data_IF_150564433656
#
_entry.id   IF_150564433656
#
_cell.length_a   1.000
_cell.length_b   1.000
_cell.length_c   1.000
_cell.angle_alpha   90.00
_cell.angle_beta   90.00
_cell.angle_gamma   90.00
#
_symmetry.space_group_name_H-M   'P 1'
#
loop_
_entity.id
_entity.type
_entity.pdbx_description
1 polymer ?
#
# COMPACT_ATOMS: atom_id res chain seq x y z
N UNK A 1 15.17 -13.15 14.87
CA UNK A 1 14.54 -12.42 14.96
C UNK A 1 13.28 -12.71 14.18
N UNK A 2 11.73 -11.79 15.17
CA UNK A 2 10.65 -12.46 14.54
C UNK A 2 10.33 -12.41 13.19
N UNK A 3 10.84 -11.94 12.37
CA UNK A 3 10.86 -11.94 10.88
C UNK A 3 12.02 -12.66 10.14
N UNK A 4 12.89 -13.33 10.69
CA UNK A 4 13.85 -13.42 9.71
C UNK A 4 14.65 -12.61 9.51
N UNK A 5 15.63 -13.14 8.41
CA UNK A 5 16.44 -11.71 7.82
C UNK A 5 16.15 -10.62 7.62
N UNK A 6 14.85 -10.69 7.20
CA UNK A 6 14.01 -9.39 6.32
C UNK A 6 13.56 -8.49 7.49
N UNK A 7 14.18 -8.61 9.06
CA UNK A 7 13.34 -8.06 10.25
C UNK A 7 13.10 -6.70 9.88
N UNK A 8 14.34 -6.18 9.92
CA UNK A 8 14.47 -4.50 10.27
C UNK A 8 13.58 -3.90 9.05
N UNK A 9 13.63 -4.50 7.61
CA UNK A 9 12.81 -4.06 6.59
C UNK A 9 11.36 -3.94 6.70
N UNK A 10 10.89 -5.52 7.49
CA UNK A 10 9.58 -5.37 8.12
C UNK A 10 8.90 -4.18 8.42
N UNK A 11 9.85 -4.28 9.91
CA UNK A 11 10.05 -3.51 11.05
C UNK A 11 10.06 -1.72 10.42
N UNK A 12 10.23 -1.16 9.52
CA UNK A 12 10.32 0.11 8.46
C UNK A 12 8.94 0.35 8.48
N UNK A 13 8.28 -0.90 7.80
CA UNK A 13 6.70 -0.57 7.32
C UNK A 13 6.10 -0.31 8.46
N UNK A 14 6.11 -0.78 9.59
CA UNK A 14 5.50 -0.98 11.17
C UNK A 14 5.87 0.09 12.16
N UNK A 15 7.02 0.90 11.60
CA UNK A 15 7.38 2.22 12.44
C UNK A 15 7.15 3.31 10.91
N UNK A 16 6.36 2.79 10.29
CA UNK A 16 5.67 4.06 9.28
C UNK A 16 4.73 4.31 10.33
N UNK A 17 3.64 3.53 10.11
CA UNK A 17 2.64 3.69 10.92
C UNK A 17 2.50 4.39 12.20
N UNK A 18 3.29 4.35 13.18
CA UNK A 18 3.71 4.40 14.61
C UNK A 18 4.27 6.31 14.76
N UNK A 19 4.52 6.64 13.11
CA UNK A 19 5.72 7.31 13.48
C UNK A 19 5.66 9.02 12.46
N UNK A 20 4.77 8.74 11.62
CA UNK A 20 4.08 9.22 10.55
C UNK A 20 2.85 9.73 10.81
N UNK A 21 2.42 10.60 9.58
CA UNK A 21 0.70 11.26 9.04
C UNK A 21 0.97 11.22 7.39
N UNK A 22 -0.32 10.36 7.25
CA UNK A 22 -0.22 11.09 5.92
C UNK A 22 -0.78 12.25 5.17
N UNK A 23 -0.58 12.34 4.11
CA UNK A 23 -0.85 13.82 3.48
C UNK A 23 0.05 14.84 4.06
N UNK A 24 1.43 14.79 4.62
CA UNK A 24 1.73 15.82 5.89
C UNK A 24 3.41 16.64 4.71
N UNK A 25 3.20 15.62 3.34
CA UNK A 25 4.63 16.51 2.79
C UNK A 25 4.01 17.01 1.25
N UNK A 26 5.23 17.98 1.12
CA UNK A 26 4.30 18.98 0.39
C UNK A 26 4.91 19.00 -0.96
N UNK A 27 5.74 18.01 -1.30
CA UNK A 27 7.38 17.70 -2.68
C UNK A 27 6.94 16.32 -3.00
N UNK A 28 5.98 15.77 -3.36
CA UNK A 28 5.61 14.51 -4.24
C UNK A 28 6.35 14.44 -5.65
N UNK A 29 7.21 13.38 -5.71
CA UNK A 29 8.18 13.17 -6.76
C UNK A 29 8.43 11.30 -6.87
N UNK A 30 7.99 11.51 -7.86
CA UNK A 30 7.51 9.55 -8.46
C UNK A 30 7.39 9.82 -9.79
N UNK A 31 8.41 8.79 -10.33
CA UNK A 31 7.95 9.07 -11.95
C UNK A 31 7.12 8.03 -12.56
N UNK A 32 6.62 8.08 -13.25
CA UNK A 32 5.39 6.80 -13.88
C UNK A 32 4.45 7.05 -13.45
N UNK A 33 3.78 8.30 -12.81
CA UNK A 33 2.55 8.12 -12.45
C UNK A 33 1.90 9.38 -12.95
N UNK A 34 0.50 9.23 -12.47
CA UNK A 34 -0.60 10.51 -12.53
C UNK A 34 -0.90 11.35 -11.62
N UNK A 35 -0.87 12.14 -10.91
CA UNK A 35 -1.38 12.91 -9.87
C UNK A 35 -2.65 13.55 -9.93
N UNK A 36 -3.42 13.15 -9.10
CA UNK A 36 -5.02 13.58 -8.84
C UNK A 36 -5.15 14.18 -7.30
N UNK A 37 -5.86 15.22 -7.44
CA UNK A 37 -5.76 16.12 -6.26
C UNK A 37 -7.32 16.69 -5.92
N UNK A 38 -8.51 15.55 -6.54
CA UNK A 38 -9.64 15.09 -6.24
C UNK A 38 -10.02 13.95 -5.16
N UNK A 39 -10.14 14.43 -4.33
CA UNK A 39 -10.68 12.78 -3.28
C UNK A 39 -11.96 11.81 -3.53
N UNK A 40 -12.83 12.53 -4.28
CA UNK A 40 -14.19 12.13 -4.61
C UNK A 40 -13.51 11.14 -6.10
N UNK A 41 -12.86 11.87 -6.89
CA UNK A 41 -12.38 11.31 -7.62
C UNK A 41 -11.13 9.99 -7.42
N UNK A 42 -10.49 9.97 -6.46
CA UNK A 42 -9.25 9.08 -6.20
C UNK A 42 -10.53 7.99 -5.36
N UNK A 43 -11.40 8.08 -4.69
CA UNK A 43 -12.17 7.26 -4.60
C UNK A 43 -12.92 6.29 -5.51
N UNK A 44 -13.83 7.35 -6.45
CA UNK A 44 -14.19 6.44 -7.33
C UNK A 44 -13.11 5.30 -8.18
N UNK A 45 -12.48 6.16 -8.49
CA UNK A 45 -10.66 5.21 -8.92
C UNK A 45 -10.60 3.61 -8.16
N UNK A 46 -10.65 4.00 -6.82
CA UNK A 46 -10.10 3.12 -5.87
C UNK A 46 -11.22 1.57 -5.78
N UNK A 47 -12.55 2.42 -5.72
CA UNK A 47 -13.40 1.45 -5.66
C UNK A 47 -14.40 0.89 -6.99
N UNK A 48 -14.24 1.53 -7.71
CA UNK A 48 -14.87 1.08 -9.10
C UNK A 48 -14.54 -0.23 -9.69
N UNK A 49 -15.63 -1.40 -9.92
CA UNK A 49 -15.44 -2.45 -10.29
C UNK A 49 -15.69 -2.47 -12.19
N UNK A 50 -15.97 -1.11 -12.12
CA UNK A 50 -16.80 -1.43 -13.93
C UNK A 50 -15.69 -0.76 -14.64
N UNK A 51 -14.92 -1.78 -15.74
CA UNK A 51 -14.08 -1.52 -16.55
C UNK A 51 -14.14 -0.66 -17.57
N UNK A 52 -15.63 -0.01 -17.41
CA UNK A 52 -16.53 1.23 -18.64
C UNK A 52 -16.30 2.41 -17.86
N UNK A 53 -15.85 2.58 -16.35
CA UNK A 53 -15.20 3.91 -16.30
C UNK A 53 -14.00 3.71 -15.71
N UNK A 54 -12.79 3.16 -15.55
CA UNK A 54 -11.86 3.01 -15.17
C UNK A 54 -11.17 1.77 -16.32
N UNK A 55 -10.29 2.88 -16.90
CA UNK A 55 -9.09 1.76 -17.84
C UNK A 55 -8.56 0.23 -17.02
N UNK A 56 -8.36 0.40 -15.97
CA UNK A 56 -8.06 -0.94 -15.54
C UNK A 56 -8.20 -1.09 -14.05
N UNK A 57 -9.23 -1.84 -13.51
CA UNK A 57 -9.82 -2.13 -11.83
C UNK A 57 -8.64 -1.86 -11.09
N UNK A 58 -8.25 -1.50 -10.10
CA UNK A 58 -7.63 -1.26 -8.86
C UNK A 58 -7.21 -2.34 -8.28
N UNK A 59 -8.35 -3.21 -8.11
CA UNK A 59 -8.34 -4.26 -7.41
C UNK A 59 -7.73 -5.65 -8.02
N UNK A 60 -8.04 -5.50 -9.09
CA UNK A 60 -7.50 -6.71 -9.93
C UNK A 60 -5.80 -6.58 -9.67
N UNK A 61 -5.16 -5.25 -10.61
CA UNK A 61 -3.90 -4.74 -9.93
C UNK A 61 -3.29 -5.74 -8.41
N UNK A 62 -4.01 -5.28 -7.58
CA UNK A 62 -3.39 -5.64 -6.38
C UNK A 62 -3.65 -7.20 -6.05
N UNK A 63 -4.50 -7.60 -6.49
CA UNK A 63 -5.11 -8.94 -6.72
C UNK A 63 -3.51 -9.68 -7.23
N UNK A 64 -3.12 -9.21 -8.66
CA UNK A 64 -1.76 -9.86 -9.54
C UNK A 64 -0.83 -10.04 -8.43
N UNK A 65 -0.51 -8.92 -7.96
CA UNK A 65 0.57 -8.65 -7.25
C UNK A 65 0.84 -9.16 -6.22
N UNK A 66 -0.48 -9.28 -5.56
CA UNK A 66 -0.72 -10.47 -4.10
C UNK A 66 -0.18 -11.65 -4.20
N UNK A 67 -1.08 -12.24 -5.51
CA UNK A 67 -0.61 -13.22 -5.51
C UNK A 67 0.38 -14.72 -5.12
N UNK A 68 1.72 -13.66 -5.68
CA UNK A 68 3.04 -13.94 -5.81
C UNK A 68 3.51 -13.89 -4.41
N UNK A 69 2.99 -12.83 -3.16
CA UNK A 69 3.41 -12.64 -2.29
C UNK A 69 2.78 -14.22 -1.57
N UNK A 70 1.58 -13.52 -1.32
CA UNK A 70 0.76 -15.31 -0.91
C UNK A 70 1.18 -16.50 -0.84
N UNK A 71 1.67 -17.22 -2.40
CA UNK A 71 2.55 -18.31 -2.54
C UNK A 71 3.73 -18.35 -1.84
N UNK A 72 4.87 -17.34 -1.79
CA UNK A 72 5.71 -17.48 -1.13
C UNK A 72 5.45 -17.46 0.10
N UNK A 73 4.89 -16.73 0.86
CA UNK A 73 4.19 -17.19 2.22
C UNK A 73 4.46 -18.50 2.22
N UNK A 74 3.39 -19.13 1.42
CA UNK A 74 3.04 -20.74 2.26
C UNK A 74 4.52 -21.43 1.81
N UNK A 75 5.39 -21.18 0.74
CA UNK A 75 6.43 -21.98 0.46
C UNK A 75 7.36 -21.70 1.31
N UNK A 76 7.59 -20.83 2.14
CA UNK A 76 8.50 -20.65 3.05
C UNK A 76 8.26 -20.68 4.42
N UNK A 77 7.09 -21.18 4.64
CA UNK A 77 6.38 -21.50 5.90
C UNK A 77 6.23 -20.47 6.92
N UNK A 78 5.79 -19.47 6.45
CA UNK A 78 6.30 -17.71 6.75
C UNK A 78 4.48 -17.85 7.61
N UNK A 79 3.76 -18.35 7.30
CA UNK A 79 2.46 -18.25 8.17
C UNK A 79 2.18 -17.42 9.25
N UNK A 80 2.79 -17.97 10.47
CA UNK A 80 3.34 -17.29 11.46
C UNK A 80 3.26 -15.90 11.83
N UNK A 81 4.63 -15.50 10.92
CA UNK A 81 5.00 -14.31 10.39
C UNK A 81 3.71 -13.47 9.68
N UNK A 82 3.12 -13.88 9.09
CA UNK A 82 2.30 -13.71 7.96
C UNK A 82 0.77 -13.25 9.05
N UNK A 83 0.40 -13.94 10.15
CA UNK A 83 -0.86 -13.55 11.44
C UNK A 83 0.00 -12.63 12.32
N UNK A 84 1.16 -12.42 12.44
CA UNK A 84 1.49 -11.21 13.32
C UNK A 84 1.89 -10.19 12.62
N UNK A 85 1.79 -10.27 11.29
CA UNK A 85 1.76 -8.58 10.47
C UNK A 85 0.44 -8.14 10.43
N UNK A 86 -0.67 -8.96 10.25
CA UNK A 86 -1.90 -8.69 10.17
C UNK A 86 -2.49 -8.79 11.51
N UNK A 87 -2.29 -9.34 12.44
CA UNK A 87 -2.77 -8.50 14.01
C UNK A 87 -1.93 -7.45 14.45
N UNK A 88 -1.00 -7.24 13.90
CA UNK A 88 0.04 -5.79 14.24
C UNK A 88 -0.66 -4.48 13.22
N UNK A 89 -1.12 -4.85 12.36
CA UNK A 89 -1.73 -3.52 11.48
C UNK A 89 -3.37 -3.48 11.76
N UNK A 90 -4.09 -4.46 12.12
CA UNK A 90 -5.62 -4.86 12.31
C UNK A 90 -6.16 -4.15 13.72
N UNK A 91 -4.96 -3.67 14.69
CA UNK A 91 -4.89 -3.24 16.03
C UNK A 91 -4.49 -1.56 15.93
N UNK A 92 -5.48 -0.48 15.98
CA UNK A 92 -5.50 0.98 15.98
C UNK A 92 -4.43 1.43 16.77
N UNK A 93 -4.65 0.49 18.47
CA UNK A 93 -3.38 1.23 19.16
C UNK A 93 -1.80 1.34 18.78
N UNK A 94 -1.38 0.21 17.25
CA UNK A 94 -0.29 0.73 17.08
C UNK A 94 0.01 1.54 15.83
N UNK A 95 -1.22 2.86 15.69
CA UNK A 95 -0.78 3.83 14.89
C UNK A 95 -0.72 5.18 15.15
N UNK A 96 -0.26 5.75 14.91
CA UNK A 96 -0.29 7.69 15.49
C UNK A 96 -1.58 8.33 15.53
N UNK A 97 -1.77 8.71 16.89
CA UNK A 97 -3.20 9.21 16.81
C UNK A 97 -3.58 9.84 15.81
N UNK A 98 -2.74 10.88 14.77
CA UNK A 98 -2.78 11.72 13.99
C UNK A 98 -2.73 10.94 12.44
N UNK A 99 -2.48 9.50 12.46
CA UNK A 99 -1.68 8.74 11.42
C UNK A 99 -2.78 9.31 9.89
N UNK A 100 -3.75 9.07 10.14
CA UNK A 100 -4.94 9.34 9.27
C UNK A 100 -6.05 10.29 9.64
N UNK A 101 -5.88 11.57 8.66
CA UNK A 101 -6.84 12.71 9.05
C UNK A 101 -8.09 12.12 9.09
N UNK A 102 -8.80 12.56 9.99
CA UNK A 102 -10.25 12.28 9.64
C UNK A 102 -11.06 12.22 8.60
N UNK A 103 -11.00 13.50 7.97
CA UNK A 103 -11.82 13.33 6.68
C UNK A 103 -11.42 12.58 5.39
N UNK A 104 -10.23 11.88 5.75
CA UNK A 104 -9.89 10.52 4.57
C UNK A 104 -10.24 9.63 5.53
N UNK A 105 -11.49 9.39 6.53
CA UNK A 105 -11.78 8.49 7.19
C UNK A 105 -11.70 6.91 6.19
N UNK A 106 -12.76 7.59 5.23
CA UNK A 106 -13.29 6.58 4.22
C UNK A 106 -12.35 5.33 3.68
N UNK A 107 -11.18 5.99 3.52
CA UNK A 107 -10.09 4.97 2.94
C UNK A 107 -9.11 4.20 4.35
N UNK A 108 -9.25 4.42 4.99
CA UNK A 108 -8.54 3.51 6.13
C UNK A 108 -8.37 2.03 6.14
N UNK A 109 -9.34 1.13 5.67
CA UNK A 109 -9.16 -0.20 5.58
C UNK A 109 -7.97 0.01 3.94
N UNK A 110 -8.24 0.47 3.17
CA UNK A 110 -7.39 0.56 1.80
C UNK A 110 -6.24 0.82 2.19
N UNK A 111 -6.22 1.80 2.90
CA UNK A 111 -4.54 2.17 3.58
C UNK A 111 -4.18 1.39 4.55
N UNK A 112 -4.66 0.77 5.26
CA UNK A 112 -4.26 -0.28 6.25
C UNK A 112 -3.87 -1.71 5.26
N UNK A 113 -4.84 -2.69 4.55
CA UNK A 113 -4.40 -3.31 3.15
C UNK A 113 -2.96 -2.93 2.71
N UNK A 114 -2.84 -1.91 2.23
CA UNK A 114 -1.55 -1.63 1.16
C UNK A 114 -0.70 -1.67 1.52
N UNK A 115 -0.64 -1.02 3.10
CA UNK A 115 0.92 -0.87 4.03
C UNK A 115 1.34 -2.63 4.60
N UNK A 116 -0.20 -3.38 5.30
CA UNK A 116 -0.03 -4.63 5.17
C UNK A 116 0.88 -5.31 4.14
N UNK A 117 0.30 -5.40 2.91
CA UNK A 117 1.18 -6.11 1.74
C UNK A 117 2.69 -5.87 1.72
N UNK A 118 2.78 -4.20 2.31
CA UNK A 118 4.25 -3.76 1.86
C UNK A 118 5.11 -4.53 2.70
N UNK A 119 4.24 -4.96 4.26
CA UNK A 119 5.28 -5.49 5.08
C UNK A 119 5.49 -6.94 4.17
N UNK A 120 4.40 -7.46 4.41
CA UNK A 120 4.51 -8.77 3.63
C UNK A 120 5.37 -9.01 2.56
N UNK A 121 5.51 -7.95 1.42
CA UNK A 121 5.89 -8.34 0.12
C UNK A 121 7.42 -8.15 0.82
N UNK A 122 8.06 -7.53 2.18
CA UNK A 122 9.34 -7.59 2.47
C UNK A 122 9.50 -8.48 3.34
N UNK A 123 9.16 -9.09 3.84
CA UNK A 123 9.00 -10.40 4.79
C UNK A 123 9.20 -10.79 3.13
N UNK A 124 8.94 -11.30 2.37
CA UNK A 124 9.10 -12.62 1.50
C UNK A 124 10.03 -12.25 0.30
N UNK A 125 10.25 -11.04 0.20
CA UNK A 125 11.19 -10.32 -1.12
C UNK A 125 12.32 -10.16 -0.38
N UNK A 126 12.34 -9.57 0.22
CA UNK A 126 13.49 -8.29 1.17
C UNK A 126 13.10 -6.59 0.35
N UNK A 127 13.84 -5.83 0.22
CA UNK A 127 13.98 -4.36 -0.87
C UNK A 127 14.14 -4.71 -2.26
N UNK A 128 13.30 -4.94 -2.88
CA UNK A 128 13.37 -5.45 -4.48
C UNK A 128 12.52 -3.96 -5.05
N UNK A 129 12.98 -3.85 -6.22
CA UNK A 129 12.19 -2.82 -7.07
C UNK A 129 10.99 -4.09 -7.52
N UNK A 130 10.19 -4.10 -7.01
CA UNK A 130 8.56 -4.46 -7.18
C UNK A 130 7.29 -3.41 -6.62
N UNK A 131 5.89 -3.84 -7.30
CA UNK A 131 4.94 -3.32 -6.67
C UNK A 131 4.48 -2.36 -5.75
N UNK A 132 4.56 -3.90 -4.51
CA UNK A 132 4.47 -3.27 -3.33
C UNK A 132 5.81 -2.47 -2.69
N UNK A 133 6.67 -2.03 -2.96
CA UNK A 133 8.10 -0.85 -2.74
C UNK A 133 7.87 0.28 -3.19
N UNK A 134 7.19 -0.01 -4.78
CA UNK A 134 6.66 1.17 -5.04
C UNK A 134 5.48 2.02 -4.59
N UNK A 135 4.37 1.26 -3.56
CA UNK A 135 3.48 1.19 -3.17
C UNK A 135 3.82 2.20 -1.92
N UNK A 136 4.90 1.53 -1.20
CA UNK A 136 5.51 2.15 -0.04
C UNK A 136 6.35 3.10 -0.38
N UNK A 137 7.02 3.77 -1.35
CA UNK A 137 7.30 4.76 -1.95
C UNK A 137 6.15 5.83 -1.37
N UNK A 138 5.21 5.72 -2.32
CA UNK A 138 3.76 6.90 -2.48
C UNK A 138 3.67 7.31 -1.26
N UNK A 139 3.64 6.11 -0.38
CA UNK A 139 2.97 6.29 1.47
C UNK A 139 3.88 7.18 1.85
N UNK A 140 4.88 7.26 1.84
CA UNK A 140 6.16 7.98 2.94
C UNK A 140 6.54 9.17 1.51
N UNK A 141 5.89 9.23 0.70
CA UNK A 141 5.79 10.48 0.28
C UNK A 141 4.91 11.23 0.27
N UNK A 142 3.69 10.46 1.53
CA UNK A 142 2.59 11.21 1.78
C UNK A 142 1.43 11.34 0.39
N UNK A 143 1.48 10.45 -0.29
CA UNK A 143 0.49 9.97 -2.06
C UNK A 143 -0.10 8.65 -0.97
N UNK A 144 -1.78 8.99 -1.63
CA UNK A 144 -2.55 7.19 -1.70
C UNK A 144 -2.40 6.88 -3.16
N UNK A 145 -1.70 5.98 -3.37
CA UNK A 145 -2.25 4.87 -4.43
C UNK A 145 -3.97 4.72 -4.47
N UNK A 146 -4.32 4.88 -5.67
CA UNK A 146 -5.64 4.94 -5.49
C UNK A 146 -6.19 4.42 -7.12
N UNK A 147 -5.58 4.44 -7.98
CA UNK A 147 -6.12 3.43 -9.59
C UNK A 147 -4.56 2.98 -10.43
N UNK A 148 -5.32 2.96 -11.60
CA UNK A 148 -4.05 2.30 -12.93
C UNK A 148 -4.59 3.15 -14.31
N UNK A 149 -4.04 3.71 -15.12
CA UNK A 149 -4.22 4.42 -16.06
C UNK A 149 -3.83 3.46 -16.97
N UNK A 150 -4.52 3.19 -18.05
CA UNK A 150 -4.15 2.30 -19.31
C UNK A 150 -4.42 0.96 -19.02
N UNK A 151 -3.29 -0.60 -19.65
CA UNK A 151 -3.61 -1.44 -19.26
C UNK A 151 -2.15 -1.72 -18.53
N UNK A 152 -2.77 -2.30 -17.56
CA UNK A 152 -1.92 -3.44 -16.78
C UNK A 152 -0.94 -4.70 -17.40
N UNK A 153 0.28 -4.48 -17.29
CA UNK A 153 1.33 -3.57 -16.75
C UNK A 153 1.96 -2.52 -17.04
N UNK A 154 1.83 -2.25 -18.39
CA UNK A 154 2.65 -0.89 -19.16
C UNK A 154 2.35 0.03 -18.88
N UNK A 155 0.74 0.76 -18.21
CA UNK A 155 0.03 1.89 -17.84
C UNK A 155 0.73 2.39 -16.70
N UNK A 156 0.15 3.55 -15.93
CA UNK A 156 0.84 4.36 -15.04
C UNK A 156 0.02 3.94 -13.95
N UNK A 157 0.15 4.21 -12.55
CA UNK A 157 -0.32 4.26 -11.11
C UNK A 157 -0.96 5.54 -10.77
N UNK A 158 -1.98 5.38 -10.43
CA UNK A 158 -2.71 6.89 -10.47
C UNK A 158 -2.72 7.17 -8.61
N UNK A 159 -2.50 8.49 -8.45
CA UNK A 159 -2.21 8.71 -6.93
C UNK A 159 -2.85 9.77 -6.62
N UNK A 160 -3.16 9.60 -5.25
CA UNK A 160 -4.17 11.02 -4.51
C UNK A 160 -3.01 11.79 -3.59
N UNK A 161 -3.29 12.96 -4.11
CA UNK A 161 -2.14 14.10 -3.21
C UNK A 161 -2.90 15.14 -2.95
N UNK A 162 -3.44 15.70 -1.52
CA UNK A 162 -4.26 16.78 -1.45
C UNK A 162 -3.53 18.06 -1.70
#
# INVERSE_FOLDING_TARGET
MKFGENTQLVKEVMDFIRNNKMFNKNNFHENNLEVINDFNEAQNLAWSQDSSEVDTVWEYVKSQEAASIVEKVYDLDLVTQQDDIYDFFSDHDNYSNDFLPFVYIDINEEVEGDLTMCALNRLVNGKTDNFYEKIFEVYKQGGWPCGWKGTYPIGEKIVYVP
#
